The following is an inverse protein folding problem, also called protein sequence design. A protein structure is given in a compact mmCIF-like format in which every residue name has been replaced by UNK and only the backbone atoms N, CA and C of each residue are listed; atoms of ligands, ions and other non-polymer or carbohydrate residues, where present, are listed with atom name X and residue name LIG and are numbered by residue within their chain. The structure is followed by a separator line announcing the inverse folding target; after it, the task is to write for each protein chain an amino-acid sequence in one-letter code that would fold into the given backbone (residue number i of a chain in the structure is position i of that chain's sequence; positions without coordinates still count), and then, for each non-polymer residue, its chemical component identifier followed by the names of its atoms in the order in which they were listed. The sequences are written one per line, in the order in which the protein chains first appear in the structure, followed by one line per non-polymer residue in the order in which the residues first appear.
data_IF_815191323539
#
_entry.id   IF_815191323539
#
_cell.length_a   1.000
_cell.length_b   1.000
_cell.length_c   1.000
_cell.angle_alpha   90.00
_cell.angle_beta   90.00
_cell.angle_gamma   90.00
#
_symmetry.space_group_name_H-M   'P 1'
#
loop_
_entity.id
_entity.type
_entity.pdbx_description
1 polymer ?
#
# COMPACT_ATOMS: atom_id res chain seq x y z
N UNK A 1 -11.47 -3.76 -1.09
CA UNK A 1 -10.34 -3.24 -0.14
C UNK A 1 -9.00 -4.14 -0.85
N UNK A 2 -8.06 -4.09 -0.45
CA UNK A 2 -7.05 -4.93 -0.79
C UNK A 2 -5.52 -4.43 -0.28
N UNK A 3 -5.30 -5.31 0.20
CA UNK A 3 -4.06 -5.51 1.66
C UNK A 3 -2.63 -5.74 0.70
N UNK A 4 -2.01 -4.75 1.13
CA UNK A 4 -0.56 -5.15 0.24
C UNK A 4 0.69 -5.32 1.48
N UNK A 5 0.99 -5.74 1.54
CA UNK A 5 2.83 -6.64 2.36
C UNK A 5 3.53 -5.76 1.31
N UNK A 6 4.35 -5.49 2.47
CA UNK A 6 6.08 -5.20 1.73
C UNK A 6 7.24 -6.12 2.86
N UNK A 7 8.02 -6.38 1.58
CA UNK A 7 9.36 -7.05 1.69
C UNK A 7 9.66 -6.14 3.39
N UNK A 8 10.09 -6.36 4.31
CA UNK A 8 10.87 -5.95 5.62
C UNK A 8 11.91 -5.72 5.37
N UNK A 9 12.70 -4.55 5.34
CA UNK A 9 13.73 -4.03 4.96
C UNK A 9 14.08 -2.98 5.72
N UNK A 10 13.60 -3.05 6.95
CA UNK A 10 13.77 -2.29 8.12
C UNK A 10 13.43 -1.07 8.16
N UNK A 11 11.90 -0.78 7.74
CA UNK A 11 11.21 0.35 7.34
C UNK A 11 10.24 -0.35 8.68
N UNK A 12 9.23 1.09 8.97
CA UNK A 12 8.46 1.01 9.98
C UNK A 12 6.86 0.18 9.79
N UNK A 13 6.81 0.00 8.39
CA UNK A 13 5.52 -0.52 8.17
C UNK A 13 5.90 -1.54 7.28
N UNK A 14 4.75 -2.66 7.60
CA UNK A 14 4.54 -3.99 6.77
C UNK A 14 3.67 -3.98 5.65
N UNK A 15 2.34 -3.61 5.76
CA UNK A 15 1.29 -3.79 5.16
C UNK A 15 0.62 -2.27 5.36
N UNK A 16 -0.18 -2.08 3.89
CA UNK A 16 -0.95 -0.87 3.44
C UNK A 16 -2.43 -1.83 3.20
N UNK A 17 -3.66 -0.98 3.63
CA UNK A 17 -4.81 -1.40 3.13
C UNK A 17 -4.80 0.09 2.19
N UNK A 18 -5.52 -0.71 1.13
CA UNK A 18 -5.86 0.19 -0.23
C UNK A 18 -7.17 0.08 -0.42
N UNK A 19 -8.11 1.13 -0.61
CA UNK A 19 -9.17 1.07 -1.51
C UNK A 19 -9.16 2.31 -2.47
N UNK A 20 -9.95 1.89 -3.42
CA UNK A 20 -9.89 3.18 -4.46
C UNK A 20 -8.76 3.21 -4.82
N UNK A 21 -7.65 2.17 -4.88
CA UNK A 21 -6.05 3.07 -5.07
C UNK A 21 -5.79 4.27 -4.09
N UNK A 22 -6.88 4.22 -3.22
CA UNK A 22 -6.12 4.75 -1.88
C UNK A 22 -5.46 4.33 -0.47
N UNK A 23 -4.42 4.59 0.44
CA UNK A 23 -4.23 3.97 1.54
C UNK A 23 -5.16 4.52 2.20
N UNK A 24 -5.93 3.83 3.22
CA UNK A 24 -6.96 4.18 4.09
C UNK A 24 -6.12 3.52 5.29
N UNK A 25 -5.37 2.43 5.40
CA UNK A 25 -4.49 2.19 6.61
C UNK A 25 -2.94 1.32 6.44
N UNK A 26 -2.33 1.76 7.66
CA UNK A 26 -0.89 1.44 7.30
C UNK A 26 -0.57 0.59 8.74
N UNK A 27 -0.01 -0.90 8.78
CA UNK A 27 0.31 -1.11 9.91
C UNK A 27 1.93 -1.47 9.51
N UNK A 28 2.47 -1.84 10.79
CA UNK A 28 2.10 -1.45 12.01
C UNK A 28 2.52 -0.38 12.47
N UNK A 29 3.08 0.50 12.07
CA UNK A 29 3.50 2.01 12.71
C UNK A 29 2.86 3.18 11.35
N UNK A 30 2.91 4.75 11.28
CA UNK A 30 3.16 5.71 10.40
C UNK A 30 1.77 5.31 9.59
N UNK A 31 0.57 4.91 9.99
CA UNK A 31 -0.52 5.23 9.36
C UNK A 31 -0.45 6.98 8.69
N UNK A 32 -0.39 7.98 9.86
CA UNK A 32 -0.95 9.06 10.07
C UNK A 32 -0.30 9.54 9.14
N UNK A 33 0.95 9.12 8.38
CA UNK A 33 2.16 9.58 7.22
C UNK A 33 1.51 8.77 5.72
N UNK A 34 1.04 7.86 6.01
CA UNK A 34 0.37 7.61 4.71
C UNK A 34 -0.95 7.64 4.19
N UNK A 35 -1.20 7.45 5.29
CA UNK A 35 -3.02 7.34 4.85
C UNK A 35 -3.41 8.65 4.27
N UNK A 36 -3.88 8.28 3.17
CA UNK A 36 -4.70 9.45 2.02
C UNK A 36 -3.79 9.54 0.91
N UNK A 37 -2.43 8.84 1.06
CA UNK A 37 -1.78 8.51 -0.12
C UNK A 37 -2.14 7.95 -1.69
N UNK A 38 -2.58 8.25 -2.58
CA UNK A 38 -2.66 7.88 -4.18
C UNK A 38 -1.91 6.76 -4.63
N UNK A 39 -2.38 5.58 -4.49
CA UNK A 39 -1.88 4.61 -5.68
C UNK A 39 -1.76 4.75 -6.80
N UNK A 40 -1.21 4.96 -7.90
CA UNK A 40 -1.15 4.45 -9.30
C UNK A 40 -1.35 3.09 -10.17
N UNK A 41 -0.32 2.42 -9.47
CA UNK A 41 -0.68 0.95 -9.89
C UNK A 41 -2.01 0.23 -9.91
N UNK A 42 -2.41 -0.37 -11.00
CA UNK A 42 -3.63 -0.70 -11.42
C UNK A 42 -4.19 -2.02 -11.12
N UNK A 43 -2.33 -2.76 -10.97
CA UNK A 43 -2.28 -4.61 -11.06
C UNK A 43 -1.21 -4.35 -10.26
N UNK A 44 -1.18 -4.86 -8.67
CA UNK A 44 -0.11 -4.65 -8.19
C UNK A 44 0.36 -6.28 -7.77
N UNK A 45 1.46 -6.65 -7.94
CA UNK A 45 2.16 -8.37 -7.93
C UNK A 45 3.06 -7.96 -6.74
N UNK A 46 3.30 -9.13 -6.44
CA UNK A 46 4.66 -9.43 -5.37
C UNK A 46 5.93 -9.30 -6.32
N UNK A 47 6.64 -8.36 -5.80
CA UNK A 47 7.98 -7.80 -6.22
C UNK A 47 7.83 -6.79 -7.09
N UNK A 48 6.81 -5.85 -7.20
CA UNK A 48 6.57 -4.58 -7.86
C UNK A 48 6.73 -3.47 -6.91
N UNK A 49 7.17 -2.28 -7.23
CA UNK A 49 7.39 -1.06 -6.61
C UNK A 49 6.22 -0.19 -7.30
N UNK A 50 5.53 0.23 -6.00
CA UNK A 50 4.19 0.74 -5.81
C UNK A 50 4.67 2.57 -6.63
N UNK A 51 4.31 3.01 -7.58
CA UNK A 51 4.21 4.35 -7.75
C UNK A 51 2.97 4.82 -7.15
N UNK A 52 3.03 6.12 -6.22
CA UNK A 52 2.27 6.85 -5.70
C UNK A 52 2.81 8.26 -5.44
N UNK A 53 1.26 8.90 -4.79
CA UNK A 53 1.45 10.75 -4.49
C UNK A 53 1.18 10.53 -3.11
N UNK A 54 1.65 10.69 -2.18
CA UNK A 54 1.86 11.39 -0.82
C UNK A 54 0.72 12.39 -0.91
N UNK A 55 -0.18 12.51 0.38
CA UNK A 55 -0.82 13.15 1.15
C UNK A 55 -0.51 14.75 0.62
N UNK A 56 0.38 15.20 0.57
CA UNK A 56 1.03 16.48 0.63
C UNK A 56 1.41 16.61 -0.77
N UNK A 57 0.98 15.61 -1.81
CA UNK A 57 1.17 16.06 -3.34
C UNK A 57 1.82 15.57 -4.59
N UNK A 58 3.32 15.41 -3.59
CA UNK A 58 4.49 14.59 -4.19
C UNK A 58 4.24 13.20 -4.88
N UNK A 59 4.38 13.15 -5.79
CA UNK A 59 4.68 11.82 -7.07
C UNK A 59 6.06 11.20 -6.42
N UNK A 60 6.68 10.42 -5.59
CA UNK A 60 6.91 9.00 -5.90
C UNK A 60 6.80 7.93 -5.76
N UNK A 61 8.02 6.75 -6.14
CA UNK A 61 7.92 5.53 -5.96
C UNK A 61 8.07 5.14 -4.40
N UNK A 62 7.68 3.80 -4.06
CA UNK A 62 7.69 3.57 -3.25
C UNK A 62 8.92 2.37 -2.73
N UNK A 63 9.89 2.67 -2.55
CA UNK A 63 11.40 1.56 -2.60
C UNK A 63 10.81 0.54 -1.67
N UNK A 64 9.98 -0.25 -1.50
CA UNK A 64 9.96 -1.18 -0.46
C UNK A 64 8.88 -2.34 -1.60
N UNK A 65 9.67 -3.39 -2.06
CA UNK A 65 8.89 -4.47 -3.11
C UNK A 65 7.47 -4.90 -2.07
N UNK A 66 6.73 -5.36 -2.97
CA UNK A 66 5.24 -6.00 -2.69
C UNK A 66 5.93 -7.36 -2.22
N UNK A 67 5.62 -7.60 -1.02
CA UNK A 67 6.07 -9.11 -0.78
C UNK A 67 5.09 -10.46 -1.06
N UNK A 68 3.85 -9.77 -0.86
CA UNK A 68 2.49 -10.58 -0.88
C UNK A 68 1.09 -9.19 -1.43
N UNK A 69 0.02 -9.97 -1.58
CA UNK A 69 -0.96 -8.69 -2.14
C UNK A 69 -1.98 -9.80 -1.25
N UNK A 70 -3.26 -9.37 -0.24
CA UNK A 70 -4.06 -9.77 -0.21
C UNK A 70 -5.31 -9.04 -0.49
N UNK A 71 -6.12 -9.92 -1.74
CA UNK A 71 -7.22 -9.18 -1.57
C UNK A 71 -8.20 -9.40 -0.64
N UNK A 72 -9.12 -8.41 0.02
CA UNK A 72 -10.06 -8.61 1.01
C UNK A 72 -11.39 -9.31 0.34
N UNK A 73 -11.26 -10.92 0.41
CA UNK A 73 -12.64 -11.41 -0.57
C UNK A 73 -13.78 -10.88 0.03
N UNK A 74 -14.73 -10.10 -0.73
CA UNK A 74 -15.84 -9.69 -0.42
C UNK A 74 -16.94 -11.23 -0.51
N UNK A 75 -17.10 -11.83 0.64
CA UNK A 75 -17.56 -13.19 0.47
C UNK A 75 -18.92 -12.44 0.15
N UNK A 76 -19.25 -12.77 -0.77
CA UNK A 76 -20.77 -12.87 -1.25
C UNK A 76 -21.51 -14.25 -1.03
N UNK A 77 -22.47 -13.87 0.22
CA UNK A 77 -23.23 -15.14 0.46
C UNK A 77 -24.66 -14.42 0.53
#
# INVERSE_FOLDING_TARGET
MQTVHFVDQGQDFLEWDIEDGKVVGCRPFQGWVWEGTQVHNTDIQPGDILEITTPRGNRTTLNHPVERVEEGQHAEN
#
